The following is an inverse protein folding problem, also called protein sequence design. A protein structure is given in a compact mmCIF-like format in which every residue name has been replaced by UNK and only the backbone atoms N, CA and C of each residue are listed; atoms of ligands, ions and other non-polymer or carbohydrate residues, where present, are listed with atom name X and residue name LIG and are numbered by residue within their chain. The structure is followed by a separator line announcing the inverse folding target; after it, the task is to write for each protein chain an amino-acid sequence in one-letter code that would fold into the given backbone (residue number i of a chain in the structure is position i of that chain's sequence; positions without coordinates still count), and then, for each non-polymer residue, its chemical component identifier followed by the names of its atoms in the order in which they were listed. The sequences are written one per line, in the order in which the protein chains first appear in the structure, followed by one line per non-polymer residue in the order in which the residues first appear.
data_IF_715352979700
#
_entry.id   IF_715352979700
#
_cell.length_a   1.000
_cell.length_b   1.000
_cell.length_c   1.000
_cell.angle_alpha   90.00
_cell.angle_beta   90.00
_cell.angle_gamma   90.00
#
_symmetry.space_group_name_H-M   'P 1'
#
loop_
_entity.id
_entity.type
_entity.pdbx_description
1 polymer ?
#
# COMPACT_ATOMS: atom_id res chain seq x y z
N UNK A 1 -20.25 -2.96 23.57
CA UNK A 1 -20.18 -4.11 25.06
C UNK A 1 -20.20 -5.47 24.73
N UNK A 2 -21.25 -6.26 23.53
CA UNK A 2 -21.50 -7.17 23.02
C UNK A 2 -20.29 -8.05 22.32
N UNK A 3 -19.41 -7.02 21.73
CA UNK A 3 -18.10 -7.27 20.61
C UNK A 3 -16.98 -7.69 21.37
N UNK A 4 -16.88 -6.75 22.49
CA UNK A 4 -15.67 -7.04 23.49
C UNK A 4 -15.51 -7.93 24.23
N UNK A 5 -16.91 -8.48 24.47
CA UNK A 5 -17.03 -9.97 25.06
C UNK A 5 -17.02 -10.94 24.49
N UNK A 6 -17.48 -10.89 22.96
CA UNK A 6 -16.75 -11.86 21.76
C UNK A 6 -15.92 -12.19 21.69
N UNK A 7 -14.73 -10.46 21.23
CA UNK A 7 -13.51 -10.77 20.63
C UNK A 7 -12.86 -10.86 22.54
N UNK A 8 -12.91 -11.05 23.65
CA UNK A 8 -12.02 -11.24 24.67
C UNK A 8 -11.35 -12.46 24.93
N UNK A 9 -11.50 -13.19 24.77
CA UNK A 9 -10.77 -15.06 24.07
C UNK A 9 -10.11 -14.70 23.15
N UNK A 10 -9.97 -13.62 22.86
CA UNK A 10 -8.54 -13.26 21.64
C UNK A 10 -8.03 -12.17 21.87
N UNK A 11 -8.30 -11.02 22.42
CA UNK A 11 -8.26 -9.94 22.68
C UNK A 11 -6.65 -9.73 24.20
N UNK A 12 -7.54 -11.00 25.60
CA UNK A 12 -6.84 -11.63 26.55
C UNK A 12 -5.38 -11.61 26.37
N UNK A 13 -5.03 -12.82 25.57
CA UNK A 13 -3.71 -13.49 25.44
C UNK A 13 -2.76 -12.44 25.16
N UNK A 14 -3.78 -11.36 23.36
CA UNK A 14 -2.83 -10.86 22.41
C UNK A 14 -2.26 -9.72 23.80
N UNK A 15 -3.51 -9.03 24.57
CA UNK A 15 -2.44 -8.12 25.59
C UNK A 15 -1.88 -8.61 26.57
N UNK A 16 -1.90 -9.57 27.35
CA UNK A 16 -1.14 -10.63 27.88
C UNK A 16 0.24 -10.75 27.61
N UNK A 17 0.55 -10.66 26.47
CA UNK A 17 1.73 -11.53 25.59
C UNK A 17 2.35 -9.87 25.15
N UNK A 18 1.51 -9.16 24.66
CA UNK A 18 2.07 -7.60 24.82
C UNK A 18 2.35 -7.04 26.01
N UNK A 19 1.86 -7.08 27.49
CA UNK A 19 2.33 -6.40 28.32
C UNK A 19 3.78 -7.64 29.15
N UNK A 20 4.12 -8.61 28.53
CA UNK A 20 5.04 -9.70 29.07
C UNK A 20 6.17 -9.45 28.44
N UNK A 21 5.91 -8.42 27.44
CA UNK A 21 7.30 -7.98 26.35
C UNK A 21 7.99 -8.89 25.45
N UNK A 22 6.91 -9.53 24.57
CA UNK A 22 7.42 -10.67 23.83
C UNK A 22 8.00 -9.53 22.98
N UNK A 23 8.72 -10.19 22.40
CA UNK A 23 9.52 -9.33 21.05
C UNK A 23 8.89 -9.86 19.67
N UNK A 24 7.89 -9.08 19.39
CA UNK A 24 7.28 -9.65 18.08
C UNK A 24 8.38 -9.14 17.26
N UNK A 25 8.30 -10.32 16.15
CA UNK A 25 8.99 -10.41 15.20
C UNK A 25 9.14 -8.72 14.53
N UNK A 26 10.66 -8.63 14.53
CA UNK A 26 11.10 -7.35 14.18
C UNK A 26 11.15 -6.23 13.17
N UNK A 27 11.55 -5.29 12.57
CA UNK A 27 11.66 -4.41 11.37
C UNK A 27 11.35 -4.85 10.55
N UNK A 28 12.48 -5.90 9.96
CA UNK A 28 12.97 -7.00 9.22
C UNK A 28 12.07 -7.23 8.17
N UNK A 29 10.66 -7.96 8.62
CA UNK A 29 9.68 -8.26 7.88
C UNK A 29 8.75 -7.26 7.21
N UNK A 30 8.70 -5.90 8.37
CA UNK A 30 8.08 -5.07 7.37
C UNK A 30 9.03 -4.36 6.72
N UNK A 31 10.26 -4.15 6.18
CA UNK A 31 10.46 -3.92 5.19
C UNK A 31 10.09 -4.95 4.07
N UNK A 32 10.80 -5.93 4.25
CA UNK A 32 10.41 -7.10 3.06
C UNK A 32 8.98 -7.67 2.85
N UNK A 33 7.88 -7.16 3.24
CA UNK A 33 6.75 -6.81 3.18
C UNK A 33 6.13 -5.59 2.32
N UNK A 34 6.77 -4.40 2.42
CA UNK A 34 6.52 -3.07 1.99
C UNK A 34 5.89 -2.97 0.16
N UNK A 35 5.32 -2.26 0.05
CA UNK A 35 5.38 -1.92 -1.38
C UNK A 35 6.11 -1.54 -1.98
N UNK A 36 6.93 -1.91 -2.92
CA UNK A 36 8.03 -0.87 -3.72
C UNK A 36 7.18 0.06 -4.35
N UNK A 37 7.36 1.62 -4.46
CA UNK A 37 6.83 2.77 -5.46
C UNK A 37 6.54 2.69 -7.06
N UNK A 38 7.60 1.50 -7.52
CA UNK A 38 7.09 1.19 -8.80
C UNK A 38 6.17 -0.22 -8.54
N UNK A 39 5.86 -0.46 -7.44
CA UNK A 39 4.65 -1.67 -7.82
C UNK A 39 3.58 -1.38 -8.04
N UNK A 40 2.81 -0.27 -7.61
CA UNK A 40 1.05 0.06 -8.51
C UNK A 40 1.82 0.46 -9.88
N UNK A 41 2.64 0.67 -10.68
CA UNK A 41 2.47 0.91 -11.81
C UNK A 41 2.85 -0.81 -12.89
N UNK A 42 3.46 -1.79 -11.95
CA UNK A 42 3.91 -2.97 -12.73
C UNK A 42 2.82 -3.97 -12.63
N UNK A 43 2.69 -4.54 -13.55
CA UNK A 43 1.86 -5.40 -13.43
C UNK A 43 2.41 -7.21 -13.04
N UNK A 44 1.44 -8.05 -12.51
CA UNK A 44 2.08 -9.19 -12.45
C UNK A 44 2.47 -10.12 -13.67
N UNK A 45 3.15 -11.21 -13.05
CA UNK A 45 3.76 -12.08 -14.62
C UNK A 45 2.25 -12.59 -15.45
N UNK A 46 1.19 -12.94 -14.87
CA UNK A 46 -0.34 -13.30 -15.45
C UNK A 46 -0.83 -12.43 -16.50
N UNK A 47 -0.14 -10.84 -16.15
CA UNK A 47 -1.20 -9.53 -17.17
C UNK A 47 -0.69 -9.96 -19.06
N UNK A 48 -0.87 -9.55 -19.55
CA UNK A 48 -0.75 -9.67 -20.68
C UNK A 48 0.59 -8.51 -21.19
N UNK A 49 0.56 -7.78 -20.50
CA UNK A 49 1.61 -6.63 -20.31
C UNK A 49 2.58 -6.94 -19.91
N UNK A 50 2.33 -7.69 -19.28
CA UNK A 50 3.74 -8.03 -18.32
C UNK A 50 5.16 -8.75 -18.97
N UNK A 51 6.20 -8.84 -18.67
CA UNK A 51 7.36 -9.22 -19.18
C UNK A 51 8.42 -9.51 -18.78
N UNK A 52 9.41 -9.69 -19.27
CA UNK A 52 10.98 -9.27 -18.48
C UNK A 52 11.35 -8.51 -17.51
N UNK A 53 10.69 -6.68 -17.83
CA UNK A 53 11.04 -5.81 -16.76
C UNK A 53 10.30 -5.69 -15.70
N UNK A 54 8.77 -6.59 -16.12
CA UNK A 54 8.23 -6.93 -14.53
C UNK A 54 8.84 -8.14 -13.21
N UNK A 55 9.36 -9.05 -14.43
CA UNK A 55 9.99 -10.23 -13.44
C UNK A 55 11.47 -9.65 -12.72
N UNK A 56 12.28 -8.14 -13.62
CA UNK A 56 13.36 -7.71 -12.82
C UNK A 56 12.79 -6.76 -11.04
N UNK A 57 11.17 -6.40 -11.59
CA UNK A 57 11.21 -6.07 -10.45
C UNK A 57 11.13 -6.76 -9.33
N UNK A 58 10.67 -8.35 -9.54
CA UNK A 58 10.57 -9.16 -8.77
C UNK A 58 11.76 -9.87 -8.28
N UNK A 59 12.87 -9.76 -9.08
CA UNK A 59 13.81 -10.30 -8.75
C UNK A 59 14.51 -9.78 -7.70
N UNK A 60 14.92 -8.40 -7.52
CA UNK A 60 15.85 -7.49 -7.14
C UNK A 60 15.44 -8.14 -5.76
N UNK A 61 14.64 -8.55 -4.90
CA UNK A 61 14.42 -8.59 -3.56
C UNK A 61 15.15 -10.19 -3.30
N UNK A 62 16.59 -9.86 -2.78
CA UNK A 62 16.86 -10.97 -2.03
C UNK A 62 16.46 -11.72 -0.70
N UNK A 63 16.11 -12.85 -0.38
CA UNK A 63 15.82 -13.59 0.58
C UNK A 63 13.83 -13.44 0.81
N UNK A 64 12.69 -12.81 -0.41
CA UNK A 64 11.78 -13.11 -0.32
C UNK A 64 11.06 -14.13 -1.06
N UNK A 65 11.59 -15.39 -1.45
CA UNK A 65 11.33 -16.33 -2.07
C UNK A 65 9.88 -17.11 -1.49
N UNK A 66 9.48 -17.04 -0.46
CA UNK A 66 8.04 -17.15 -0.07
C UNK A 66 7.15 -16.04 -0.05
N UNK A 67 7.73 -14.88 -0.56
CA UNK A 67 6.45 -13.88 -0.72
C UNK A 67 6.42 -13.08 -2.20
N UNK A 68 6.93 -13.96 -2.94
CA UNK A 68 6.95 -13.23 -4.26
C UNK A 68 5.69 -12.54 -4.77
N UNK A 69 5.63 -11.11 -5.10
CA UNK A 69 4.57 -10.39 -5.78
C UNK A 69 3.82 -9.85 -4.74
N UNK A 70 4.67 -9.41 -3.58
CA UNK A 70 3.98 -8.89 -2.55
C UNK A 70 4.29 -7.56 -2.13
N UNK A 71 5.28 -7.51 -2.86
CA UNK A 71 5.57 -5.70 -3.45
C UNK A 71 4.95 -4.92 -4.87
N UNK A 72 4.39 -6.39 -5.28
CA UNK A 72 3.50 -5.42 -7.02
C UNK A 72 2.18 -5.47 -6.09
N UNK A 73 2.06 -4.41 -6.09
CA UNK A 73 0.40 -4.21 -5.90
C UNK A 73 -0.46 -3.50 -7.02
N UNK A 74 -0.63 -4.26 -8.05
CA UNK A 74 -1.04 -3.34 -9.60
C UNK A 74 -2.36 -3.27 -9.21
N UNK A 75 -2.28 -1.93 -9.33
CA UNK A 75 -3.57 -1.02 -9.33
C UNK A 75 -4.54 -0.99 -10.54
N UNK A 76 -3.74 -1.48 -11.60
CA UNK A 76 -4.71 -1.47 -12.65
C UNK A 76 -4.41 0.24 -13.40
N UNK A 77 -3.54 0.37 -14.56
CA UNK A 77 -3.36 1.65 -15.37
C UNK A 77 -5.08 2.60 -15.57
N UNK A 78 -5.94 1.71 -16.39
CA UNK A 78 -6.85 1.94 -16.28
C UNK A 78 -8.02 2.89 -15.37
N UNK A 79 -7.69 1.93 -14.01
CA UNK A 79 -8.37 2.05 -12.51
C UNK A 79 -7.58 3.42 -12.23
N UNK A 80 -6.68 3.77 -12.51
CA UNK A 80 -5.34 4.53 -11.82
C UNK A 80 -5.98 6.18 -12.76
N UNK A 81 -6.10 5.78 -13.98
CA UNK A 81 -6.82 6.91 -14.67
C UNK A 81 -7.55 7.46 -14.28
N UNK A 82 -9.11 6.48 -14.03
CA UNK A 82 -10.27 6.89 -13.96
C UNK A 82 -9.80 7.52 -12.64
N UNK A 83 -9.46 7.15 -11.72
CA UNK A 83 -9.34 7.70 -10.45
C UNK A 83 -9.01 9.06 -10.36
N UNK A 84 -7.65 9.46 -10.78
CA UNK A 84 -7.13 10.30 -11.18
C UNK A 84 -8.36 11.65 -11.83
N UNK A 85 -9.54 10.98 -12.73
CA UNK A 85 -10.42 11.74 -13.80
C UNK A 85 -11.28 12.41 -12.36
N UNK A 86 -11.76 11.10 -11.49
CA UNK A 86 -12.75 11.48 -10.55
C UNK A 86 -12.13 12.20 -9.33
N UNK A 87 -10.81 12.20 -9.34
CA UNK A 87 -10.24 13.00 -8.24
C UNK A 87 -10.29 14.29 -8.55
N UNK A 88 -9.81 14.74 -9.20
CA UNK A 88 -9.47 16.10 -10.39
C UNK A 88 -11.59 17.02 -10.47
N UNK A 89 -12.13 15.93 -11.01
CA UNK A 89 -13.22 15.84 -11.27
C UNK A 89 -14.04 16.80 -10.12
N UNK A 90 -14.50 15.83 -9.02
CA UNK A 90 -15.08 15.76 -7.73
C UNK A 90 -14.28 16.19 -6.51
N UNK A 91 -12.99 16.89 -6.74
CA UNK A 91 -11.88 17.33 -5.52
C UNK A 91 -12.79 17.75 -4.08
N UNK A 92 -14.13 18.23 -4.17
CA UNK A 92 -14.13 19.11 -2.84
C UNK A 92 -15.04 17.71 -2.33
N UNK A 93 -15.93 17.55 -2.88
CA UNK A 93 -17.11 16.11 -2.71
C UNK A 93 -15.82 14.53 -2.10
N UNK A 94 -15.12 14.08 -3.14
CA UNK A 94 -13.98 13.45 -3.09
C UNK A 94 -12.82 13.03 -1.59
N UNK A 95 -12.64 14.81 -1.25
CA UNK A 95 -11.31 14.91 -0.43
C UNK A 95 -11.30 13.69 0.37
N UNK A 96 -11.82 13.22 1.45
CA UNK A 96 -11.78 12.30 2.32
C UNK A 96 -11.55 10.74 1.45
N UNK A 97 -12.16 9.98 0.32
CA UNK A 97 -11.46 9.67 -0.36
C UNK A 97 -9.49 9.71 -0.86
N UNK A 98 -9.91 10.99 -1.20
CA UNK A 98 -8.19 11.74 -2.00
C UNK A 98 -7.27 11.27 -0.61
N UNK A 99 -7.92 11.79 0.52
CA UNK A 99 -6.66 11.61 1.80
C UNK A 99 -6.52 10.35 2.42
N UNK A 100 -7.38 9.78 2.15
CA UNK A 100 -7.36 7.94 2.45
C UNK A 100 -6.15 7.08 1.17
N UNK A 101 -6.31 7.54 -0.17
CA UNK A 101 -5.82 7.20 -0.78
C UNK A 101 -4.67 7.70 -0.97
N UNK A 102 -4.16 8.78 -0.50
CA UNK A 102 -2.26 9.40 0.18
C UNK A 102 -2.37 8.63 1.47
N UNK A 103 -3.16 8.81 2.38
CA UNK A 103 -2.04 8.18 3.64
C UNK A 103 -1.85 6.67 3.28
N UNK A 104 -2.94 5.81 2.85
CA UNK A 104 -2.85 4.30 2.75
C UNK A 104 -1.51 4.26 1.43
N UNK A 105 -1.64 5.21 1.01
CA UNK A 105 -0.23 4.62 -0.44
C UNK A 105 1.02 4.90 0.13
N UNK A 106 1.12 6.07 1.18
CA UNK A 106 2.83 6.03 1.77
C UNK A 106 2.63 5.29 2.64
N UNK A 107 1.50 4.92 3.71
CA UNK A 107 1.43 3.44 4.74
C UNK A 107 1.69 1.79 4.20
N UNK A 108 1.40 2.14 3.10
CA UNK A 108 2.09 0.63 2.20
C UNK A 108 3.14 0.80 1.63
N UNK A 109 3.83 1.81 1.22
CA UNK A 109 5.25 1.93 0.85
C UNK A 109 6.43 1.18 2.41
N UNK A 110 5.25 1.24 3.92
CA UNK A 110 6.64 1.00 4.75
C UNK A 110 7.49 2.11 5.47
N UNK A 111 8.28 1.59 6.18
CA UNK A 111 8.92 2.06 6.93
C UNK A 111 10.26 3.08 6.46
N UNK A 112 10.91 1.74 4.94
CA UNK A 112 12.06 2.81 4.27
C UNK A 112 11.02 2.51 3.06
N UNK A 113 11.27 4.16 2.09
CA UNK A 113 11.00 3.90 0.46
C UNK A 113 12.32 2.75 -0.33
N UNK A 114 11.23 2.19 -0.99
CA UNK A 114 12.11 1.38 -1.66
C UNK A 114 11.48 1.85 -3.17
N UNK A 115 12.67 1.58 -4.17
CA UNK A 115 12.46 2.10 -5.55
C UNK A 115 12.79 0.70 -6.10
N UNK A 116 12.37 -0.33 -7.17
CA UNK A 116 12.93 -1.31 -7.86
C UNK A 116 13.72 -1.99 -6.84
N UNK A 117 13.09 -2.41 -5.78
CA UNK A 117 13.75 -3.20 -4.90
C UNK A 117 14.80 -3.18 -4.15
N UNK A 118 15.16 -1.37 -4.12
CA UNK A 118 16.55 -1.14 -3.44
C UNK A 118 16.14 0.40 -2.20
N UNK A 119 16.43 -0.09 -1.07
CA UNK A 119 16.32 0.38 0.16
C UNK A 119 17.09 1.31 0.19
N UNK A 120 18.42 1.52 -0.05
CA UNK A 120 19.70 1.86 0.14
C UNK A 120 20.34 2.94 -1.08
N UNK A 121 20.28 4.12 -0.91
CA UNK A 121 20.41 4.97 -2.44
C UNK A 121 22.26 5.23 -2.15
N UNK A 122 22.67 5.53 -3.11
CA UNK A 122 24.01 6.36 -2.76
C UNK A 122 24.13 7.51 -3.59
N UNK A 123 24.24 8.96 -2.56
CA UNK A 123 24.37 10.15 -2.89
C UNK A 123 25.98 10.44 -2.94
N UNK A 124 26.82 10.33 -4.16
CA UNK A 124 28.23 10.77 -4.05
C UNK A 124 29.10 9.58 -3.03
N UNK A 125 28.41 8.62 -2.94
CA UNK A 125 29.48 7.72 -2.05
C UNK A 125 28.74 7.82 -0.73
N UNK A 126 27.87 8.02 -0.26
CA UNK A 126 26.89 8.08 0.83
C UNK A 126 25.83 7.37 0.60
N UNK A 127 26.08 6.49 1.43
CA UNK A 127 24.74 5.36 1.76
C UNK A 127 23.53 5.71 2.72
N UNK A 128 22.50 6.31 2.09
CA UNK A 128 21.38 7.29 2.63
C UNK A 128 19.78 6.02 2.56
N UNK A 129 19.43 5.96 3.51
CA UNK A 129 17.67 5.35 3.18
C UNK A 129 16.90 6.93 3.58
N UNK A 130 15.67 6.51 3.17
CA UNK A 130 14.38 7.56 2.86
C UNK A 130 13.59 6.56 4.02
N UNK A 131 13.52 7.67 5.08
CA UNK A 131 12.47 6.80 6.49
C UNK A 131 11.35 7.20 5.99
N UNK A 132 9.96 6.60 5.94
CA UNK A 132 8.61 6.78 5.87
C UNK A 132 7.81 7.25 7.10
N UNK A 133 6.94 7.77 7.20
CA UNK A 133 5.87 7.90 8.22
C UNK A 133 5.39 6.54 8.88
N UNK A 134 5.46 5.26 8.35
CA UNK A 134 4.87 4.03 9.01
C UNK A 134 5.98 3.83 10.22
N UNK A 135 7.47 4.50 10.19
CA UNK A 135 8.08 4.33 11.20
C UNK A 135 7.57 4.63 12.73
N UNK A 136 6.90 5.69 12.41
CA UNK A 136 5.94 6.57 13.24
C UNK A 136 5.07 5.28 14.53
N UNK A 137 4.80 4.61 13.91
CA UNK A 137 3.67 3.47 13.86
C UNK A 137 4.67 2.37 15.15
N UNK A 138 5.89 1.95 14.73
CA UNK A 138 6.34 1.15 15.84
C UNK A 138 6.54 2.03 17.16
N UNK A 139 5.68 3.11 17.04
CA UNK A 139 6.36 3.82 19.30
C UNK A 139 5.07 3.30 19.58
N UNK A 140 4.18 2.95 18.92
CA UNK A 140 2.57 3.21 19.39
C UNK A 140 2.48 1.62 19.75
N UNK A 141 2.46 1.44 21.08
CA UNK A 141 1.98 -0.13 21.81
C UNK A 141 0.59 -0.38 20.69
N UNK A 142 0.79 -2.24 20.45
CA UNK A 142 0.09 -3.17 19.69
C UNK A 142 0.19 -3.13 18.37
N UNK A 143 0.25 -1.56 17.74
CA UNK A 143 0.61 -1.44 16.19
C UNK A 143 2.01 -1.24 15.86
N UNK A 144 2.47 -1.07 16.66
CA UNK A 144 4.26 -1.64 16.80
C UNK A 144 4.40 -3.06 16.44
N UNK A 145 3.07 -3.97 16.42
CA UNK A 145 3.34 -5.43 16.00
C UNK A 145 3.00 -5.98 14.57
N UNK A 146 2.51 -4.87 13.70
CA UNK A 146 2.40 -4.25 12.32
C UNK A 146 3.21 -4.48 11.49
N UNK A 147 3.86 -5.46 11.10
CA UNK A 147 4.73 -6.01 10.08
C UNK A 147 4.61 -6.39 8.78
N UNK A 148 3.23 -5.73 8.18
CA UNK A 148 2.63 -6.30 7.05
C UNK A 148 2.22 -4.51 6.61
N UNK A 149 3.23 -3.87 5.71
CA UNK A 149 2.94 -2.67 5.31
C UNK A 149 1.68 -2.73 4.12
N UNK A 150 1.77 -3.43 3.19
CA UNK A 150 1.30 -3.94 2.48
C UNK A 150 -0.17 -4.15 2.50
N UNK A 151 -0.60 -4.42 4.04
CA UNK A 151 -2.23 -4.43 3.69
C UNK A 151 -3.11 -3.32 3.69
N UNK A 152 -2.40 -2.12 3.81
CA UNK A 152 -2.92 -1.28 3.51
C UNK A 152 -3.07 -0.72 2.32
N UNK A 153 -2.71 -1.12 1.35
CA UNK A 153 -3.20 -1.22 -0.20
C UNK A 153 -4.94 -1.64 -0.07
N UNK A 154 -5.15 -2.38 0.77
CA UNK A 154 -6.68 -3.09 0.76
C UNK A 154 -7.16 -1.31 0.77
N UNK A 155 -6.94 -1.15 1.79
CA UNK A 155 -7.61 0.36 1.97
C UNK A 155 -7.24 1.29 0.93
N UNK A 156 -6.00 0.96 0.12
CA UNK A 156 -6.06 2.56 -0.84
C UNK A 156 -6.47 1.83 -2.29
N UNK A 157 -6.86 0.30 -2.57
CA UNK A 157 -7.43 -0.46 -3.50
C UNK A 157 -9.05 -0.01 -3.51
N UNK A 158 -9.21 0.12 -2.35
CA UNK A 158 -10.66 0.71 -2.15
C UNK A 158 -11.36 2.26 -2.34
N UNK A 159 -10.61 3.19 -1.89
CA UNK A 159 -10.78 4.26 -2.34
C UNK A 159 -10.39 4.67 -3.62
N UNK A 160 -9.72 4.08 -4.15
CA UNK A 160 -9.17 4.23 -5.53
C UNK A 160 -10.52 3.68 -6.74
N UNK A 161 -11.07 2.73 -6.28
CA UNK A 161 -12.12 2.29 -6.56
C UNK A 161 -13.41 2.78 -6.48
N UNK A 162 -13.35 3.90 -5.83
CA UNK A 162 -14.41 4.69 -5.24
C UNK A 162 -14.28 5.97 -6.45
N UNK A 163 -12.93 6.46 -6.17
CA UNK A 163 -12.59 7.59 -7.17
C UNK A 163 -11.96 7.39 -8.77
N UNK A 164 -12.03 5.55 -9.07
CA UNK A 164 -12.32 5.51 -10.17
C UNK A 164 -14.36 5.49 -10.97
N UNK A 165 -14.98 5.10 -10.05
CA UNK A 165 -16.34 5.02 -10.10
C UNK A 165 -16.82 6.68 -10.31
N UNK A 166 -16.34 7.58 -10.23
CA UNK A 166 -16.67 8.93 -9.88
C UNK A 166 -15.92 9.48 -11.10
N UNK A 167 -15.01 8.98 -11.69
CA UNK A 167 -14.21 9.10 -13.01
C UNK A 167 -15.40 8.49 -14.18
N UNK A 168 -15.43 7.32 -14.11
CA UNK A 168 -16.19 7.03 -15.28
C UNK A 168 -17.52 7.51 -15.36
N UNK A 169 -18.41 7.65 -13.92
CA UNK A 169 -19.20 8.61 -14.12
C UNK A 169 -19.26 9.61 -14.58
N UNK A 170 -18.29 10.57 -14.61
CA UNK A 170 -17.49 11.95 -14.98
C UNK A 170 -17.83 11.79 -16.81
N UNK A 171 -17.03 10.74 -17.31
CA UNK A 171 -17.03 10.66 -18.79
C UNK A 171 -18.07 10.40 -19.31
N UNK A 172 -18.73 9.15 -18.82
CA UNK A 172 -20.39 8.83 -19.74
C UNK A 172 -21.03 10.06 -19.64
N UNK A 173 -20.78 10.93 -18.67
CA UNK A 173 -21.90 12.35 -18.78
C UNK A 173 -21.34 13.19 -19.57
N UNK A 174 -20.04 13.20 -19.98
CA UNK A 174 -19.37 14.13 -20.78
C UNK A 174 -19.55 13.52 -22.45
N UNK A 175 -19.67 12.04 -22.50
CA UNK A 175 -20.08 11.30 -23.82
C UNK A 175 -21.33 11.78 -24.01
N UNK A 176 -22.27 11.58 -23.44
CA UNK A 176 -23.42 11.65 -23.20
C UNK A 176 -24.29 12.92 -24.02
N UNK A 177 -23.30 14.33 -23.02
CA UNK A 177 -23.75 15.21 -23.21
C UNK A 177 -23.00 16.01 -24.78
N UNK A 178 -22.51 15.32 -25.50
CA UNK A 178 -21.78 15.59 -26.89
C UNK A 178 -22.99 15.32 -28.05
N UNK A 179 -23.84 14.22 -27.77
CA UNK A 179 -24.81 13.72 -28.73
C UNK A 179 -26.00 14.83 -28.75
N UNK A 180 -26.07 16.29 -28.58
CA UNK A 180 -27.29 17.36 -28.67
C UNK A 180 -26.86 17.79 -29.28
#
# INVERSE_FOLDING_TARGET
VVAVVLYAPVLVPILGEALHGYELAGWGDAEKLSVDLAGPGAPTALHPFGGDWTEALRQTREGTSRFRDVNTVFLGWAGLALAVVGALSYRRKLAAWITSALVFAVFSLGPLLQINGRSLFDLDGLIVNVPLPFILLHYIPVVSANRTPNRFSVVLMLALAILAGFGAYWLLTKLAGRKH
#
